data_IF_027236505629
#
_entry.id   IF_027236505629
#
_cell.length_a   1.000
_cell.length_b   1.000
_cell.length_c   1.000
_cell.angle_alpha   90.00
_cell.angle_beta   90.00
_cell.angle_gamma   90.00
#
_symmetry.space_group_name_H-M   'P 1'
#
loop_
_entity.id
_entity.type
_entity.pdbx_description
1 polymer ?
#
# COMPACT_ATOMS: atom_id res chain seq x y z
N UNK A 1 1.17 11.75 -43.25
CA UNK A 1 1.66 12.61 -42.18
C UNK A 1 2.25 12.48 -40.68
N UNK A 2 2.42 13.66 -40.72
CA UNK A 2 3.54 13.66 -39.38
C UNK A 2 2.90 13.38 -38.58
N UNK A 3 3.12 11.92 -37.70
CA UNK A 3 2.20 11.62 -36.54
C UNK A 3 3.11 12.34 -35.13
N UNK A 4 2.04 12.83 -34.12
CA UNK A 4 2.63 13.35 -33.27
C UNK A 4 3.16 12.45 -32.43
N UNK A 5 4.11 12.57 -31.25
CA UNK A 5 5.04 12.23 -30.62
C UNK A 5 4.36 11.02 -29.77
N UNK A 6 4.95 9.71 -29.61
CA UNK A 6 4.29 8.40 -28.95
C UNK A 6 4.42 9.00 -27.73
N UNK A 7 3.49 8.52 -26.50
CA UNK A 7 3.81 8.28 -25.08
C UNK A 7 3.60 6.86 -24.81
N UNK A 8 5.01 6.66 -24.10
CA UNK A 8 5.46 5.16 -23.57
C UNK A 8 4.75 4.94 -22.33
N UNK A 9 3.63 3.90 -22.33
CA UNK A 9 3.00 3.72 -20.91
C UNK A 9 3.25 2.16 -20.50
N UNK A 10 4.55 2.16 -19.89
CA UNK A 10 5.34 1.04 -19.10
C UNK A 10 4.12 -0.26 -18.24
N UNK A 11 3.70 -1.13 -19.15
CA UNK A 11 2.91 -2.27 -18.94
C UNK A 11 0.69 -1.74 -19.05
N UNK A 12 1.13 -0.29 -19.64
CA UNK A 12 0.05 0.13 -20.58
C UNK A 12 -0.38 -0.20 -21.94
N UNK A 13 -1.42 0.81 -22.24
CA UNK A 13 -1.46 1.06 -23.54
C UNK A 13 -0.62 2.65 -23.93
N UNK A 14 0.50 2.40 -25.13
CA UNK A 14 1.24 3.55 -25.30
C UNK A 14 0.09 4.39 -26.32
N UNK A 15 0.01 5.95 -25.64
CA UNK A 15 -0.90 6.97 -26.75
C UNK A 15 0.11 7.56 -27.72
N UNK A 16 -0.59 8.49 -28.78
CA UNK A 16 0.00 9.16 -28.99
C UNK A 16 -0.38 10.70 -28.95
N UNK A 17 0.31 11.80 -28.87
CA UNK A 17 0.08 13.51 -28.84
C UNK A 17 -0.62 13.86 -30.59
N UNK A 18 -1.53 14.58 -30.33
CA UNK A 18 -2.59 15.18 -31.38
C UNK A 18 -1.59 16.63 -32.21
N UNK A 19 -1.19 16.54 -32.90
CA UNK A 19 -0.46 17.92 -33.66
C UNK A 19 -1.36 18.78 -34.54
N UNK A 20 -1.65 19.86 -33.78
CA UNK A 20 -2.48 20.77 -33.91
C UNK A 20 -2.49 21.29 -35.56
N UNK A 21 -3.00 21.20 -36.05
CA UNK A 21 -3.22 21.38 -37.91
C UNK A 21 -3.22 20.38 -38.61
N UNK A 22 -2.41 19.50 -38.02
CA UNK A 22 -2.19 18.38 -38.86
C UNK A 22 -2.77 17.20 -38.36
N UNK A 23 -3.08 17.13 -37.57
CA UNK A 23 -3.61 15.36 -36.84
C UNK A 23 -4.99 15.77 -37.36
N UNK A 24 -6.08 15.26 -37.51
CA UNK A 24 -7.52 14.90 -37.09
C UNK A 24 -7.57 14.01 -35.68
N UNK A 25 -8.56 14.11 -35.13
CA UNK A 25 -8.79 14.05 -33.74
C UNK A 25 -9.45 12.13 -34.25
N UNK A 26 -8.46 11.56 -34.15
CA UNK A 26 -9.45 9.86 -34.11
C UNK A 26 -9.52 8.86 -33.09
N UNK A 27 -10.22 7.77 -33.25
CA UNK A 27 -11.08 7.03 -32.02
C UNK A 27 -10.11 6.85 -31.39
N UNK A 28 -8.56 6.10 -31.57
CA UNK A 28 -7.38 6.07 -30.52
C UNK A 28 -7.37 6.98 -29.94
N UNK A 29 -7.35 8.30 -30.10
CA UNK A 29 -6.60 9.53 -28.94
C UNK A 29 -7.73 9.48 -28.36
N UNK A 30 -9.25 8.63 -27.73
CA UNK A 30 -9.98 8.93 -26.82
C UNK A 30 -9.72 7.38 -26.49
N UNK A 31 -9.60 6.28 -27.04
CA UNK A 31 -9.70 4.74 -26.43
C UNK A 31 -8.69 4.46 -25.94
N UNK A 32 -7.68 5.26 -26.51
CA UNK A 32 -6.13 4.42 -25.77
C UNK A 32 -5.75 5.27 -24.23
N UNK A 33 -6.51 6.67 -24.39
CA UNK A 33 -6.62 7.07 -22.97
C UNK A 33 -7.68 6.53 -21.66
N UNK A 34 -8.39 5.95 -22.68
CA UNK A 34 -9.81 5.49 -21.85
C UNK A 34 -9.28 3.81 -21.28
N UNK A 35 -8.44 3.18 -22.23
CA UNK A 35 -7.77 1.91 -21.65
C UNK A 35 -7.05 1.77 -20.90
N UNK A 36 -6.26 2.95 -20.79
CA UNK A 36 -5.17 2.97 -19.38
C UNK A 36 -6.21 3.48 -18.47
N UNK A 37 -6.44 4.25 -18.49
CA UNK A 37 -7.38 4.71 -16.89
C UNK A 37 -8.72 3.43 -16.62
N UNK A 38 -9.21 2.73 -17.50
CA UNK A 38 -9.97 1.57 -17.18
C UNK A 38 -8.96 0.33 -16.30
N UNK A 39 -7.39 0.38 -17.01
CA UNK A 39 -6.76 -0.90 -16.32
C UNK A 39 -6.31 -0.18 -15.47
N UNK A 40 -6.03 1.20 -14.79
CA UNK A 40 -5.57 1.39 -13.42
C UNK A 40 -7.01 1.41 -12.40
N UNK A 41 -7.99 1.49 -12.79
CA UNK A 41 -9.04 1.47 -12.33
C UNK A 41 -9.97 -0.18 -11.52
N UNK A 42 -9.58 -0.88 -12.82
CA UNK A 42 -10.13 -2.35 -12.68
C UNK A 42 -9.24 -3.64 -13.00
N UNK A 43 -8.38 -3.42 -14.17
CA UNK A 43 -7.73 -4.40 -14.50
C UNK A 43 -6.45 -4.89 -13.91
N UNK A 44 -6.27 -6.28 -13.74
CA UNK A 44 -4.70 -7.02 -13.82
C UNK A 44 -3.88 -6.30 -14.40
N UNK A 45 -2.92 -6.03 -14.08
CA UNK A 45 -1.25 -5.50 -14.83
C UNK A 45 -0.20 -5.76 -14.26
N UNK A 46 0.42 -6.25 -15.12
CA UNK A 46 1.93 -6.56 -14.81
C UNK A 46 2.80 -5.15 -14.78
N UNK A 47 3.25 -5.08 -13.41
CA UNK A 47 4.23 -4.01 -13.06
C UNK A 47 5.53 -4.31 -13.07
N UNK A 48 6.07 -3.56 -13.30
CA UNK A 48 7.65 -3.67 -13.08
C UNK A 48 7.87 -2.31 -11.64
N UNK A 49 8.17 -3.08 -10.71
CA UNK A 49 8.50 -2.09 -9.28
C UNK A 49 10.02 -2.49 -9.32
N UNK A 50 11.18 -1.59 -9.31
CA UNK A 50 12.84 -1.95 -9.47
C UNK A 50 13.30 -3.17 -10.58
N UNK A 51 13.27 -4.14 -9.85
CA UNK A 51 14.18 -5.36 -10.49
C UNK A 51 13.38 -6.39 -10.56
N UNK A 52 11.88 -6.21 -10.30
CA UNK A 52 11.14 -7.60 -10.06
C UNK A 52 9.71 -7.25 -11.57
N UNK A 53 8.93 -8.13 -11.87
CA UNK A 53 7.49 -7.67 -12.08
C UNK A 53 6.42 -8.20 -11.37
N UNK A 54 5.43 -7.09 -10.92
CA UNK A 54 4.42 -8.07 -10.43
C UNK A 54 3.38 -7.75 -11.22
N UNK A 55 2.82 -9.18 -11.08
CA UNK A 55 1.36 -9.42 -10.87
C UNK A 55 0.21 -8.75 -10.70
N UNK A 56 -0.74 -7.43 -10.79
CA UNK A 56 -0.78 -6.94 -9.86
C UNK A 56 -1.95 -6.27 -10.29
N UNK A 57 -3.19 -6.17 -9.80
CA UNK A 57 -4.66 -5.70 -9.80
C UNK A 57 -4.41 -4.33 -9.50
N UNK A 58 -4.97 -2.74 -10.04
CA UNK A 58 -4.67 -1.89 -9.71
C UNK A 58 -6.35 -1.76 -9.01
N UNK A 59 -6.80 -2.21 -9.62
CA UNK A 59 -8.39 -2.35 -9.25
C UNK A 59 -8.87 -0.85 -8.14
N UNK A 60 -8.42 0.32 -8.22
CA UNK A 60 -8.89 1.60 -7.19
C UNK A 60 -10.40 1.46 -6.82
N UNK A 61 -10.93 0.63 -8.11
CA UNK A 61 -12.58 0.56 -7.47
C UNK A 61 -12.95 -0.76 -6.99
N UNK A 62 -12.43 -1.10 -5.57
CA UNK A 62 -12.63 -2.55 -5.35
C UNK A 62 -14.22 -2.10 -4.56
N UNK A 63 -14.97 -3.59 -4.95
CA UNK A 63 -16.20 -3.60 -4.46
C UNK A 63 -17.48 -3.10 -4.98
N UNK A 64 -17.24 -3.01 -6.26
CA UNK A 64 -18.38 -2.93 -7.26
C UNK A 64 -18.98 -1.24 -7.48
N UNK A 65 -18.33 -0.46 -6.58
CA UNK A 65 -19.08 0.46 -6.71
C UNK A 65 -18.39 1.46 -7.34
N UNK A 66 -19.24 2.87 -7.92
CA UNK A 66 -18.68 4.07 -8.89
C UNK A 66 -17.17 4.73 -8.23
N UNK A 67 -16.07 4.78 -9.17
CA UNK A 67 -14.77 4.99 -9.06
C UNK A 67 -15.68 6.37 -9.01
N UNK A 68 -15.97 7.36 -9.72
CA UNK A 68 -16.11 8.58 -10.00
C UNK A 68 -17.67 8.76 -9.77
N UNK A 69 -18.10 9.72 -9.24
CA UNK A 69 -20.02 10.20 -9.66
C UNK A 69 -20.67 10.01 -10.59
N UNK A 70 -19.84 10.13 -11.66
CA UNK A 70 -19.91 10.35 -13.26
C UNK A 70 -19.92 8.68 -13.29
N UNK A 71 -19.18 7.74 -12.88
CA UNK A 71 -19.18 6.86 -13.48
C UNK A 71 -20.16 5.54 -12.73
N UNK A 72 -20.84 4.77 -13.96
CA UNK A 72 -21.83 3.79 -13.69
C UNK A 72 -21.17 2.44 -13.36
N UNK A 73 -20.47 1.59 -12.42
CA UNK A 73 -20.16 0.41 -11.91
C UNK A 73 -18.69 0.50 -12.21
N UNK A 74 -18.41 -0.51 -12.68
CA UNK A 74 -16.89 -0.89 -12.28
C UNK A 74 -16.08 -0.74 -13.52
N UNK A 75 -16.58 -0.61 -14.62
CA UNK A 75 -16.33 -0.32 -16.07
C UNK A 75 -16.51 0.68 -16.33
N UNK A 76 -15.68 1.54 -16.42
CA UNK A 76 -15.77 3.11 -16.57
C UNK A 76 -16.37 3.78 -17.62
N UNK A 77 -15.53 3.36 -18.58
CA UNK A 77 -16.06 4.05 -20.61
C UNK A 77 -16.11 2.59 -21.26
N UNK A 78 -16.91 1.99 -21.08
CA UNK A 78 -17.34 0.97 -22.31
C UNK A 78 -17.26 1.65 -23.82
N UNK A 79 -16.42 0.55 -24.55
CA UNK A 79 -17.05 1.09 -25.72
C UNK A 79 -18.67 1.05 -26.04
N UNK A 80 -18.58 2.40 -27.00
CA UNK A 80 -20.38 2.54 -27.10
C UNK A 80 -21.16 3.42 -26.04
N UNK A 81 -20.58 3.65 -24.65
CA UNK A 81 -21.40 3.91 -23.60
C UNK A 81 -21.74 5.62 -24.41
N UNK A 82 -22.84 5.88 -23.84
CA UNK A 82 -23.46 7.81 -23.97
C UNK A 82 -22.25 8.51 -23.04
N UNK A 83 -21.40 8.19 -22.87
CA UNK A 83 -20.15 9.03 -21.74
C UNK A 83 -18.68 9.43 -22.64
N UNK A 84 -18.82 10.99 -22.78
CA UNK A 84 -18.17 11.24 -23.43
C UNK A 84 -16.86 11.77 -22.62
N UNK A 85 -15.82 12.61 -23.19
CA UNK A 85 -14.62 12.90 -23.30
C UNK A 85 -14.74 13.76 -21.66
N UNK A 86 -15.61 14.75 -20.92
CA UNK A 86 -15.74 14.69 -19.78
C UNK A 86 -15.60 13.69 -18.92
N UNK A 87 -16.38 12.57 -18.91
CA UNK A 87 -16.54 11.83 -17.86
C UNK A 87 -14.99 11.07 -17.40
N UNK A 88 -14.31 11.01 -19.22
CA UNK A 88 -12.86 11.02 -19.01
C UNK A 88 -12.09 11.52 -18.15
N UNK A 89 -12.24 12.55 -18.67
CA UNK A 89 -11.65 13.96 -17.49
C UNK A 89 -11.90 13.71 -16.41
N UNK A 90 -12.89 13.98 -15.89
CA UNK A 90 -13.55 13.45 -14.39
C UNK A 90 -12.30 12.63 -13.92
N UNK A 91 -12.65 11.35 -14.53
CA UNK A 91 -11.94 9.82 -14.15
C UNK A 91 -10.79 10.01 -13.72
N UNK A 92 -10.07 11.11 -14.71
CA UNK A 92 -8.65 11.13 -14.40
C UNK A 92 -8.19 12.09 -13.62
N UNK A 93 -8.64 13.30 -13.39
CA UNK A 93 -8.67 14.31 -12.53
C UNK A 93 -9.42 13.79 -10.58
N UNK A 94 -9.78 12.60 -10.66
CA UNK A 94 -10.27 12.25 -9.53
C UNK A 94 -8.96 10.68 -8.87
N UNK A 95 -8.56 10.39 -10.26
CA UNK A 95 -6.82 9.42 -10.67
C UNK A 95 -6.06 10.43 -9.67
N UNK A 96 -5.91 11.83 -10.20
CA UNK A 96 -4.87 12.50 -9.78
C UNK A 96 -4.47 13.07 -8.15
N UNK A 97 -6.29 13.34 -7.72
CA UNK A 97 -5.83 13.66 -6.84
C UNK A 97 -6.36 12.53 -5.87
N UNK A 98 -6.27 11.34 -6.20
CA UNK A 98 -5.92 10.19 -5.38
C UNK A 98 -4.84 10.07 -5.32
N UNK A 99 -4.16 9.79 -6.14
CA UNK A 99 -2.52 9.20 -6.29
C UNK A 99 -1.99 10.33 -5.82
N UNK A 100 -1.94 11.84 -5.47
CA UNK A 100 -1.51 13.15 -5.39
C UNK A 100 -0.79 13.60 -6.04
N UNK A 101 -1.48 13.58 -7.79
CA UNK A 101 -0.70 13.74 -8.67
C UNK A 101 -0.79 15.65 -9.33
N UNK A 102 -0.70 16.23 -9.59
CA UNK A 102 -0.44 17.66 -10.21
C UNK A 102 0.37 17.89 -11.40
N UNK A 103 1.24 17.33 -11.66
CA UNK A 103 1.97 17.67 -12.74
C UNK A 103 1.57 18.22 -14.08
N UNK A 104 0.39 17.43 -14.45
CA UNK A 104 -0.41 17.98 -15.80
C UNK A 104 -1.92 18.46 -15.16
N UNK A 105 -2.63 19.36 -15.61
CA UNK A 105 -3.97 20.01 -15.47
C UNK A 105 -5.00 20.02 -16.70
N UNK A 106 -5.53 18.63 -16.10
CA UNK A 106 -7.16 18.66 -17.38
C UNK A 106 -7.55 19.70 -17.05
N UNK A 107 -8.11 20.07 -17.92
CA UNK A 107 -9.06 21.13 -18.35
C UNK A 107 -10.35 20.92 -18.69
N UNK A 108 -11.34 21.27 -18.02
CA UNK A 108 -12.23 20.53 -18.74
C UNK A 108 -13.14 21.07 -20.04
N UNK A 109 -14.08 19.82 -20.39
CA UNK A 109 -14.36 20.48 -22.02
C UNK A 109 -16.29 20.69 -20.83
N UNK A 110 -16.60 21.88 -21.72
CA UNK A 110 -18.57 22.11 -21.29
C UNK A 110 -19.00 21.69 -22.80
N UNK A 111 -20.30 21.64 -22.85
CA UNK A 111 -21.03 21.48 -23.66
C UNK A 111 -21.27 22.74 -24.82
N UNK A 112 -20.71 22.51 -26.53
CA UNK A 112 -20.35 23.50 -27.10
C UNK A 112 -18.97 24.27 -27.27
N UNK A 113 -18.16 23.49 -26.30
CA UNK A 113 -16.44 23.90 -26.69
C UNK A 113 -16.28 23.25 -27.98
N UNK A 114 -14.88 23.83 -28.50
CA UNK A 114 -13.90 23.46 -29.40
C UNK A 114 -12.68 22.74 -28.67
N UNK A 115 -13.41 21.23 -29.08
CA UNK A 115 -12.09 20.30 -28.75
C UNK A 115 -10.51 20.40 -29.50
N UNK A 116 -9.69 20.69 -28.53
CA UNK A 116 -8.46 21.03 -29.27
C UNK A 116 -7.10 20.27 -29.23
N UNK A 117 -6.22 19.85 -30.20
CA UNK A 117 -5.41 18.79 -29.63
C UNK A 117 -4.64 19.49 -27.95
N UNK A 118 -4.85 20.42 -27.77
CA UNK A 118 -4.20 21.03 -26.23
C UNK A 118 -5.08 20.23 -25.13
N UNK A 119 -6.56 19.89 -25.46
CA UNK A 119 -7.26 19.43 -24.74
C UNK A 119 -7.12 17.43 -24.82
N UNK A 120 -7.01 17.36 -25.76
CA UNK A 120 -6.18 16.01 -25.93
C UNK A 120 -5.13 15.98 -24.96
N UNK A 121 -4.06 16.44 -25.68
CA UNK A 121 -2.65 16.15 -24.98
C UNK A 121 -2.13 16.70 -23.36
N UNK A 122 -3.22 17.10 -22.83
CA UNK A 122 -3.16 17.49 -21.00
C UNK A 122 -3.91 16.31 -20.69
N UNK A 123 -4.97 15.84 -21.04
CA UNK A 123 -5.72 14.54 -21.08
C UNK A 123 -4.53 13.44 -20.74
N UNK A 124 -4.10 13.33 -22.21
CA UNK A 124 -3.10 11.97 -22.19
C UNK A 124 -1.61 12.15 -21.86
N UNK A 125 -1.03 13.46 -21.24
CA UNK A 125 -0.15 13.29 -20.30
C UNK A 125 -0.50 13.49 -18.74
N UNK A 126 -1.71 13.76 -18.28
CA UNK A 126 -1.88 13.67 -17.00
C UNK A 126 -2.60 12.22 -16.90
N UNK A 127 -3.04 10.84 -17.93
CA UNK A 127 -3.15 9.89 -17.92
C UNK A 127 -1.73 9.19 -17.83
N UNK A 128 -0.65 9.53 -18.28
CA UNK A 128 0.98 9.02 -18.21
C UNK A 128 1.65 9.32 -16.89
N UNK A 129 1.34 10.32 -16.41
CA UNK A 129 1.24 10.51 -15.08
C UNK A 129 0.99 10.01 -14.12
N UNK A 130 -0.92 9.88 -14.26
CA UNK A 130 -1.68 8.90 -12.99
C UNK A 130 -1.17 7.59 -13.22
N UNK A 131 -0.10 6.96 -14.26
CA UNK A 131 0.00 5.70 -14.48
C UNK A 131 1.59 5.83 -14.03
N UNK A 132 2.23 6.57 -14.13
CA UNK A 132 3.41 7.01 -13.55
C UNK A 132 3.63 6.79 -11.71
N UNK A 133 2.41 7.63 -11.33
CA UNK A 133 2.26 7.80 -9.64
C UNK A 133 1.33 7.13 -9.50
N UNK A 134 0.96 6.01 -9.75
CA UNK A 134 0.09 4.63 -9.56
C UNK A 134 0.32 3.83 -8.03
N UNK A 135 1.74 3.93 -7.49
CA UNK A 135 1.64 4.08 -6.14
C UNK A 135 2.35 4.54 -5.10
N UNK A 136 1.91 5.87 -5.77
CA UNK A 136 2.43 7.30 -4.54
C UNK A 136 1.41 7.77 -3.90
N UNK A 137 0.31 7.16 -3.88
CA UNK A 137 -0.82 7.91 -2.89
C UNK A 137 0.03 7.59 -1.07
N UNK A 138 -0.75 8.80 -0.52
CA UNK A 138 -0.46 8.70 0.15
C UNK A 138 -1.71 7.99 1.79
N UNK A 139 -0.93 7.24 2.46
CA UNK A 139 -1.97 6.72 3.36
C UNK A 139 -2.76 7.20 4.32
N UNK A 140 -4.07 6.79 5.30
CA UNK A 140 -4.52 7.23 6.37
C UNK A 140 -3.70 7.72 7.85
N UNK A 141 -3.70 7.80 8.35
CA UNK A 141 -2.95 7.71 9.74
C UNK A 141 -3.11 6.58 10.04
N UNK A 142 -2.41 5.91 10.47
CA UNK A 142 -2.03 4.52 11.72
C UNK A 142 -3.13 4.58 12.58
N UNK A 143 -3.92 3.32 12.53
CA UNK A 143 -5.38 2.92 13.45
C UNK A 143 -4.36 1.72 13.98
N UNK A 144 -4.78 1.51 15.38
CA UNK A 144 -4.88 0.30 16.36
C UNK A 144 -6.22 -0.73 16.00
N UNK A 145 -6.40 -1.84 15.49
CA UNK A 145 -7.60 -2.37 15.60
C UNK A 145 -7.77 -3.21 16.48
N UNK A 146 -6.25 -3.95 17.05
CA UNK A 146 -6.17 -5.30 18.22
C UNK A 146 -5.00 -4.76 19.26
N UNK A 147 -5.45 -5.09 20.29
CA UNK A 147 -4.37 -4.84 21.16
C UNK A 147 -4.45 -6.52 21.99
N UNK A 148 -3.04 -7.01 22.11
CA UNK A 148 -2.61 -7.81 23.62
C UNK A 148 -2.00 -7.83 24.54
N UNK A 149 -1.92 -8.06 25.50
CA UNK A 149 -0.85 -7.50 26.46
C UNK A 149 -0.52 -9.00 27.46
N UNK A 150 0.73 -8.73 27.88
CA UNK A 150 1.12 -9.37 29.02
C UNK A 150 1.41 -8.86 30.08
N UNK A 151 1.34 -8.92 31.37
CA UNK A 151 1.05 -8.47 32.43
C UNK A 151 2.64 -8.90 33.30
N UNK A 152 2.65 -10.63 32.91
CA UNK A 152 4.15 -10.88 33.49
C UNK A 152 5.53 -10.85 32.96
N UNK A 153 6.23 -10.94 33.82
CA UNK A 153 7.91 -10.87 33.35
C UNK A 153 7.97 -11.93 32.67
N UNK A 154 9.11 -11.81 31.72
CA UNK A 154 9.45 -12.96 30.68
C UNK A 154 10.65 -13.27 30.70
N UNK A 155 11.33 -14.24 30.22
CA UNK A 155 12.88 -14.88 30.25
C UNK A 155 12.66 -15.33 28.69
N UNK A 156 13.54 -15.47 28.41
CA UNK A 156 14.00 -16.57 26.53
C UNK A 156 13.17 -15.43 25.56
N UNK A 157 12.23 -16.38 25.03
CA UNK A 157 11.56 -16.04 23.96
C UNK A 157 9.66 -16.01 24.06
N UNK A 158 9.41 -14.68 23.16
CA UNK A 158 7.78 -14.34 23.63
C UNK A 158 8.00 -13.99 21.84
N UNK A 159 6.64 -14.75 21.72
CA UNK A 159 5.91 -14.62 20.20
C UNK A 159 4.72 -14.07 20.10
N UNK A 160 3.82 -13.39 19.38
CA UNK A 160 2.69 -13.08 18.79
C UNK A 160 2.36 -13.46 17.58
N UNK A 161 1.37 -13.61 16.83
CA UNK A 161 1.22 -14.13 15.37
C UNK A 161 -0.38 -13.11 14.93
N UNK A 162 -0.22 -12.11 14.08
CA UNK A 162 -1.22 -11.63 13.94
C UNK A 162 -1.44 -11.72 12.31
N UNK A 163 -2.77 -12.26 12.01
CA UNK A 163 -3.59 -12.47 10.98
C UNK A 163 -4.18 -11.76 10.34
N UNK A 164 -3.95 -11.13 9.00
CA UNK A 164 -5.11 -10.12 8.42
C UNK A 164 -5.47 -10.96 7.03
N UNK A 165 -7.03 -11.29 7.29
CA UNK A 165 -7.45 -11.66 6.11
C UNK A 165 -8.35 -10.81 5.41
N UNK A 166 -8.60 -11.20 3.81
CA UNK A 166 -9.15 -10.26 2.86
C UNK A 166 -10.15 -11.03 2.36
N UNK A 167 -11.23 -10.51 1.80
CA UNK A 167 -12.56 -11.67 1.02
C UNK A 167 -11.91 -11.60 -0.32
N UNK A 168 -10.97 -10.98 -0.55
CA UNK A 168 -10.44 -11.83 -2.10
C UNK A 168 -9.32 -11.30 -2.33
N UNK A 169 -8.43 -11.98 -3.63
CA UNK A 169 -7.43 -11.11 -3.96
C UNK A 169 -7.19 -10.06 -4.46
N UNK A 170 -8.53 -10.27 -5.45
CA UNK A 170 -8.43 -8.41 -5.71
C UNK A 170 -8.91 -7.29 -4.51
N UNK A 171 -9.06 -7.55 -3.78
CA UNK A 171 -9.37 -7.01 -2.48
C UNK A 171 -7.96 -6.70 -1.32
N UNK A 172 -6.73 -7.81 -1.57
CA UNK A 172 -5.71 -7.72 -0.75
C UNK A 172 -4.80 -6.88 -1.65
N UNK A 173 -4.63 -7.21 -3.06
CA UNK A 173 -3.67 -6.66 -4.35
C UNK A 173 -4.26 -5.40 -4.42
N UNK A 174 -5.62 -4.84 -4.03
CA UNK A 174 -6.25 -2.98 -4.92
C UNK A 174 -5.52 -2.51 -3.13
N UNK A 175 -5.63 -2.92 -1.99
CA UNK A 175 -5.19 -2.37 -0.76
C UNK A 175 -3.99 -1.65 -0.75
N UNK A 176 -2.99 -3.10 -1.06
CA UNK A 176 -1.41 -2.08 -0.85
C UNK A 176 -1.29 -1.72 -2.47
N UNK A 177 -1.87 -1.77 -3.52
CA UNK A 177 -1.96 -1.01 -4.55
C UNK A 177 -2.26 0.44 -4.33
N UNK A 178 -3.37 0.54 -3.33
CA UNK A 178 -3.65 2.12 -2.78
C UNK A 178 -3.12 2.40 -1.71
N UNK A 179 -2.22 1.95 -1.47
CA UNK A 179 -1.23 2.02 -0.45
C UNK A 179 -1.06 1.92 0.55
N UNK A 180 -2.51 1.07 0.98
CA UNK A 180 -2.74 0.76 2.38
C UNK A 180 -1.41 -0.22 2.85
N UNK A 181 -1.24 -0.08 4.52
CA UNK A 181 -0.27 -0.76 5.01
C UNK A 181 -0.68 -1.80 6.18
N UNK A 182 0.29 -2.85 6.87
CA UNK A 182 -0.02 -3.39 7.94
C UNK A 182 1.21 -3.78 8.55
N UNK A 183 0.00 -4.10 10.26
CA UNK A 183 2.03 -4.45 10.96
C UNK A 183 1.80 -4.39 12.57
N UNK A 184 2.91 -4.00 12.93
CA UNK A 184 2.49 -3.70 14.12
C UNK A 184 2.85 -2.84 15.26
N UNK A 185 2.39 -2.24 16.23
CA UNK A 185 3.20 -1.25 17.15
C UNK A 185 3.54 -2.07 18.38
N UNK A 186 4.75 -2.23 19.15
CA UNK A 186 4.73 -3.05 20.45
C UNK A 186 5.38 -1.72 21.46
N UNK A 187 5.01 -1.51 22.85
CA UNK A 187 5.17 -1.00 23.58
C UNK A 187 4.73 -1.93 25.25
N UNK A 188 6.10 -1.17 26.33
CA UNK A 188 5.83 -1.73 27.47
C UNK A 188 5.58 -0.36 28.41
N UNK A 189 4.59 -0.28 29.56
CA UNK A 189 4.93 0.37 30.76
C UNK A 189 4.51 0.00 31.97
N UNK A 190 5.02 0.89 32.98
CA UNK A 190 5.52 0.29 34.03
C UNK A 190 6.55 -0.54 34.78
N UNK A 191 6.04 -1.56 35.97
CA UNK A 191 7.50 -2.72 35.87
C UNK A 191 8.47 -1.86 36.82
N UNK A 192 9.63 -2.28 36.98
CA UNK A 192 10.77 -2.48 37.91
C UNK A 192 11.46 -1.23 37.03
N UNK A 193 12.36 -0.38 37.55
CA UNK A 193 13.49 0.32 37.15
C UNK A 193 14.85 -0.32 37.02
N UNK A 194 14.50 -1.01 36.48
CA UNK A 194 16.07 -2.14 35.51
C UNK A 194 15.83 -1.21 34.33
N UNK A 195 17.48 -1.45 34.30
CA UNK A 195 18.34 -1.43 33.16
C UNK A 195 17.53 -2.03 31.71
N UNK A 196 17.42 -3.39 31.81
CA UNK A 196 16.87 -4.37 31.13
C UNK A 196 15.62 -3.98 30.30
N UNK A 197 14.57 -3.45 31.10
CA UNK A 197 13.39 -2.71 30.97
C UNK A 197 13.65 -1.21 29.85
N UNK A 198 14.63 -0.71 30.46
CA UNK A 198 14.69 0.79 30.14
C UNK A 198 15.43 0.22 28.58
N UNK A 199 16.04 -0.46 28.41
CA UNK A 199 17.01 -0.74 26.92
C UNK A 199 15.50 -1.65 25.73
N UNK A 200 14.86 -2.07 26.44
CA UNK A 200 14.03 -2.85 25.77
C UNK A 200 12.71 -1.54 25.27
N UNK A 201 12.20 -0.79 26.30
CA UNK A 201 11.85 0.63 25.89
C UNK A 201 12.36 1.53 24.86
N UNK A 202 13.57 1.50 24.98
CA UNK A 202 14.63 2.27 23.95
C UNK A 202 14.04 1.77 22.69
N UNK A 203 14.50 0.53 22.51
CA UNK A 203 14.15 -0.55 21.62
C UNK A 203 12.80 -0.40 20.71
N UNK A 204 11.85 -0.65 21.22
CA UNK A 204 10.21 -0.42 20.98
C UNK A 204 10.32 1.24 20.63
N UNK A 205 10.78 2.20 21.14
CA UNK A 205 10.58 3.70 20.90
C UNK A 205 11.41 3.89 19.55
N UNK A 206 12.42 2.92 19.33
CA UNK A 206 13.35 3.24 18.19
C UNK A 206 12.89 2.79 16.94
N UNK A 207 12.17 1.90 16.64
CA UNK A 207 11.49 0.90 16.45
C UNK A 207 9.88 1.11 15.43
N UNK A 208 9.28 1.92 16.81
CA UNK A 208 8.18 2.36 16.22
C UNK A 208 7.13 1.80 15.52
N UNK A 209 6.25 2.14 14.78
CA UNK A 209 4.90 1.20 13.82
C UNK A 209 5.92 0.45 12.76
N UNK A 210 5.71 -0.69 13.05
CA UNK A 210 6.64 -1.61 12.00
C UNK A 210 5.64 -2.18 10.83
N UNK A 211 5.25 -1.45 9.79
CA UNK A 211 4.46 -1.78 8.64
C UNK A 211 5.02 -2.14 7.47
N UNK A 212 4.59 -2.55 6.48
CA UNK A 212 4.72 -3.35 5.24
C UNK A 212 3.42 -3.24 4.39
N UNK A 213 4.30 -2.09 3.85
CA UNK A 213 3.56 -2.05 2.13
C UNK A 213 3.96 -2.31 0.90
N UNK A 214 3.24 -2.16 -0.15
CA UNK A 214 3.37 -2.99 -1.58
C UNK A 214 5.00 -3.45 -2.09
N UNK A 215 6.06 -2.52 -1.75
CA UNK A 215 7.31 -2.02 -2.30
C UNK A 215 8.20 -2.77 -0.55
N UNK A 216 7.61 -2.43 0.27
CA UNK A 216 8.74 -2.87 1.59
C UNK A 216 8.16 -2.78 2.82
N UNK A 217 9.26 -2.84 3.67
CA UNK A 217 8.35 -2.95 5.34
C UNK A 217 9.28 -1.42 5.88
N UNK A 218 8.33 -0.73 6.36
CA UNK A 218 8.26 0.75 7.39
C UNK A 218 8.96 0.46 8.44
N UNK A 219 9.91 1.21 9.19
CA UNK A 219 9.89 1.19 10.54
C UNK A 219 11.15 2.11 10.91
N UNK A 220 10.99 2.85 12.35
CA UNK A 220 11.85 3.14 12.69
C UNK A 220 13.24 3.59 12.94
N UNK A 221 13.77 2.63 12.74
CA UNK A 221 15.15 1.55 13.26
C UNK A 221 15.10 0.02 13.02
N UNK A 222 15.82 -0.44 12.63
CA UNK A 222 16.23 -1.54 12.12
C UNK A 222 17.17 -1.91 11.05
N UNK A 223 17.17 -3.42 10.82
CA UNK A 223 17.93 -4.13 9.97
C UNK A 223 16.18 -4.57 9.00
N UNK A 224 16.13 -3.91 7.94
CA UNK A 224 15.27 -3.80 7.41
C UNK A 224 15.42 -4.72 6.17
N UNK A 225 14.64 -5.83 5.46
CA UNK A 225 15.09 -6.70 4.46
C UNK A 225 14.51 -6.23 3.06
N UNK A 226 14.06 -5.15 3.57
CA UNK A 226 13.17 -4.56 2.14
C UNK A 226 12.18 -5.11 1.46
N UNK A 227 11.65 -5.92 1.78
CA UNK A 227 10.72 -7.12 1.60
C UNK A 227 9.24 -6.39 1.47
N UNK A 228 7.93 -6.30 0.81
CA UNK A 228 6.86 -5.58 0.59
C UNK A 228 6.28 -6.90 0.53
N UNK A 229 4.88 -6.23 0.06
CA UNK A 229 3.96 -7.59 0.07
C UNK A 229 3.64 -8.26 -1.16
N UNK A 230 3.94 -8.14 -2.18
CA UNK A 230 4.41 -8.42 -3.92
C UNK A 230 5.65 -9.07 -3.62
N UNK A 231 6.60 -9.11 -2.71
CA UNK A 231 7.60 -10.20 -2.40
C UNK A 231 7.42 -11.44 -1.42
N UNK A 232 6.46 -11.21 -0.87
CA UNK A 232 5.93 -12.08 0.37
C UNK A 232 5.81 -13.55 -0.38
N UNK A 233 6.24 -14.73 -0.15
CA UNK A 233 6.49 -16.26 -0.59
C UNK A 233 5.54 -16.71 0.80
N UNK A 234 4.96 -18.00 0.45
CA UNK A 234 4.24 -18.82 1.74
C UNK A 234 5.04 -19.64 2.50
N UNK A 235 6.47 -19.09 2.96
CA UNK A 235 7.23 -19.57 3.82
C UNK A 235 7.57 -18.01 4.41
N UNK A 236 7.80 -18.07 6.00
CA UNK A 236 8.19 -16.77 6.62
C UNK A 236 9.39 -16.73 6.62
N UNK A 237 9.58 -14.99 5.50
CA UNK A 237 10.16 -14.31 5.49
C UNK A 237 10.73 -12.98 6.91
N UNK A 238 11.84 -12.36 6.85
CA UNK A 238 12.51 -11.70 7.63
C UNK A 238 11.98 -10.40 7.19
N UNK A 239 11.20 -9.41 8.09
CA UNK A 239 10.95 -8.01 7.11
C UNK A 239 11.64 -7.20 8.18
N UNK A 240 11.87 -7.30 9.57
CA UNK A 240 12.64 -6.38 10.25
C UNK A 240 13.37 -7.34 11.33
N UNK A 241 14.74 -6.80 11.96
CA UNK A 241 15.37 -7.03 13.15
C UNK A 241 15.69 -5.65 13.44
N UNK A 242 15.72 -6.05 15.01
CA UNK A 242 16.31 -5.41 15.96
C UNK A 242 16.95 -5.44 17.27
N UNK A 243 18.49 -5.37 17.22
CA UNK A 243 19.18 -5.60 18.84
C UNK A 243 19.03 -4.73 19.39
N UNK A 244 18.69 -4.88 20.99
CA UNK A 244 19.07 -3.84 21.72
C UNK A 244 20.39 -2.89 21.67
N UNK A 245 20.63 -1.67 21.72
CA UNK A 245 21.88 -1.32 21.61
C UNK A 245 23.26 -1.27 22.73
N UNK A 246 22.96 -1.10 23.89
CA UNK A 246 23.73 -1.38 24.64
C UNK A 246 23.94 -2.95 25.19
N UNK A 247 25.38 -2.84 25.77
CA UNK A 247 25.87 -4.02 26.44
C UNK A 247 25.16 -3.87 27.98
N UNK A 248 24.80 -4.99 28.86
CA UNK A 248 25.22 -6.16 28.20
C UNK A 248 24.01 -6.49 27.43
N UNK A 249 22.65 -5.95 26.94
CA UNK A 249 21.58 -6.92 26.30
C UNK A 249 21.77 -6.56 25.00
N UNK A 250 23.12 -6.62 24.41
CA UNK A 250 23.21 -6.60 22.62
C UNK A 250 22.93 -8.11 22.01
N UNK A 251 22.29 -9.38 23.02
CA UNK A 251 21.55 -10.18 22.29
C UNK A 251 20.41 -10.20 22.19
N UNK A 252 19.35 -9.51 23.11
CA UNK A 252 18.28 -9.20 22.76
C UNK A 252 17.59 -8.49 22.04
N UNK A 253 16.72 -9.06 21.01
CA UNK A 253 16.32 -8.81 19.84
C UNK A 253 14.83 -9.12 19.56
N UNK A 254 14.17 -7.85 18.84
CA UNK A 254 12.85 -7.65 18.85
C UNK A 254 12.75 -8.19 16.79
N UNK A 255 12.07 -9.06 16.75
CA UNK A 255 12.30 -8.96 14.85
C UNK A 255 10.77 -9.49 14.71
N UNK A 256 10.26 -9.58 12.95
CA UNK A 256 8.82 -9.81 12.36
C UNK A 256 9.54 -10.26 11.67
N UNK A 257 8.17 -11.23 11.00
CA UNK A 257 8.40 -12.08 9.88
C UNK A 257 7.29 -11.82 8.94
N UNK A 258 7.03 -12.44 8.30
CA UNK A 258 5.76 -12.62 7.63
C UNK A 258 5.59 -13.65 6.70
N UNK A 259 4.37 -13.99 6.18
CA UNK A 259 4.14 -14.77 4.80
C UNK A 259 3.17 -14.61 4.25
N UNK A 260 2.80 -14.88 2.98
CA UNK A 260 0.98 -15.27 2.38
C UNK A 260 0.43 -16.93 2.41
N UNK A 261 -0.73 -16.86 2.48
CA UNK A 261 -1.15 -18.46 2.06
C UNK A 261 -0.97 -18.74 0.68
N UNK A 262 -0.72 -17.55 0.12
CA UNK A 262 -0.17 -18.13 -1.51
C UNK A 262 0.54 -17.08 -2.18
N UNK A 263 1.19 -17.32 -3.20
CA UNK A 263 1.80 -16.25 -4.22
C UNK A 263 1.01 -15.93 -5.28
N UNK A 264 0.01 -16.79 -5.61
CA UNK A 264 -0.93 -16.63 -6.80
C UNK A 264 -2.08 -15.83 -6.56
N UNK A 265 -2.82 -16.33 -5.32
CA UNK A 265 -4.23 -15.80 -4.89
C UNK A 265 -3.92 -15.24 -3.29
N UNK A 266 -3.24 -14.54 -3.11
CA UNK A 266 -3.17 -14.12 -1.74
C UNK A 266 -4.12 -13.26 -1.16
N UNK A 267 -4.80 -14.35 -0.25
CA UNK A 267 -5.89 -13.76 0.56
C UNK A 267 -5.62 -13.46 2.18
N UNK A 268 -4.55 -14.11 2.64
CA UNK A 268 -4.32 -14.00 3.76
C UNK A 268 -2.73 -13.62 4.36
N UNK A 269 -2.59 -12.55 5.21
CA UNK A 269 -1.35 -12.54 5.54
C UNK A 269 -1.09 -12.88 6.54
N UNK A 270 0.17 -13.46 7.33
CA UNK A 270 0.50 -13.64 8.68
C UNK A 270 1.63 -13.31 9.04
N UNK A 271 1.42 -12.74 10.42
CA UNK A 271 2.84 -11.74 10.41
C UNK A 271 3.51 -12.09 11.95
N UNK A 272 4.24 -13.01 12.36
CA UNK A 272 4.80 -13.19 13.56
C UNK A 272 5.80 -12.36 13.80
N UNK A 273 5.87 -11.52 15.14
CA UNK A 273 6.79 -11.05 15.67
C UNK A 273 7.52 -11.58 17.20
N UNK A 274 8.76 -11.74 17.47
CA UNK A 274 9.32 -12.22 18.41
C UNK A 274 10.14 -11.70 19.28
N UNK A 275 10.09 -11.81 20.69
CA UNK A 275 11.03 -10.56 20.98
C UNK A 275 11.91 -11.75 21.93
N UNK A 276 12.97 -11.72 22.15
CA UNK A 276 13.57 -12.85 22.65
C UNK A 276 14.96 -11.92 23.51
N UNK A 277 14.64 -12.38 24.32
CA UNK A 277 15.79 -12.42 26.07
C UNK A 277 16.59 -13.05 25.45
N UNK A 278 17.64 -12.87 25.83
CA UNK A 278 18.86 -13.71 25.42
C UNK A 278 19.55 -14.34 26.50
N UNK A 279 18.80 -13.77 28.19
CA UNK A 279 19.38 -14.46 29.30
C UNK A 279 20.73 -14.39 29.46
N UNK A 280 21.44 -13.09 28.99
CA UNK A 280 23.31 -13.74 29.31
C UNK A 280 23.56 -11.89 30.22
N UNK A 281 22.00 -11.63 30.67
CA UNK A 281 22.25 -10.72 32.08
C UNK A 281 22.46 -11.28 33.53
N UNK A 282 23.73 -11.30 34.20
CA UNK A 282 23.81 -11.96 35.61
C UNK A 282 23.14 -10.74 36.81
N UNK A 283 23.32 -9.44 36.15
CA UNK A 283 22.79 -8.51 37.17
C UNK A 283 21.13 -7.76 37.15
N UNK A 284 20.64 -7.97 35.77
CA UNK A 284 19.60 -7.45 36.37
C UNK A 284 18.02 -8.52 36.03
N UNK A 285 16.90 -8.08 36.85
CA UNK A 285 15.60 -8.82 36.70
C UNK A 285 15.21 -9.07 35.52
N UNK A 286 14.30 -9.94 35.33
CA UNK A 286 13.44 -10.19 34.11
C UNK A 286 12.87 -8.89 33.52
N UNK A 287 12.00 -8.72 32.49
CA UNK A 287 11.77 -7.93 31.55
C UNK A 287 10.36 -7.68 32.31
N UNK A 288 9.66 -6.86 32.79
CA UNK A 288 9.00 -6.84 33.65
C UNK A 288 7.47 -5.51 32.90
N UNK A 289 6.47 -5.67 34.15
CA UNK A 289 5.09 -4.47 33.75
C UNK A 289 3.91 -5.11 32.12
N UNK A 290 3.73 -4.28 32.06
CA UNK A 290 2.59 -4.13 30.97
C UNK A 290 3.64 -4.52 29.49
N UNK A 291 3.32 -5.28 28.77
CA UNK A 291 3.97 -5.27 27.50
C UNK A 291 2.58 -5.34 26.35
N UNK A 292 2.76 -4.53 25.59
CA UNK A 292 1.57 -4.37 24.77
C UNK A 292 2.04 -4.47 23.35
N UNK A 293 1.07 -5.32 22.91
CA UNK A 293 1.45 -5.91 21.31
C UNK A 293 0.23 -5.29 20.18
N UNK A 294 0.55 -4.19 19.63
CA UNK A 294 -0.91 -3.70 18.90
C UNK A 294 -0.98 -4.08 17.15
N UNK A 295 -1.95 -4.51 16.92
CA UNK A 295 -2.55 -4.76 15.17
C UNK A 295 -2.50 -3.13 14.41
N UNK A 296 -1.24 -2.65 13.73
CA UNK A 296 -1.28 -1.47 13.28
C UNK A 296 -2.17 -1.72 11.56
N UNK A 297 -3.02 -0.78 11.08
CA UNK A 297 -3.23 -0.34 9.76
C UNK A 297 -3.07 0.33 9.22
N UNK A 298 -2.81 1.37 8.15
CA UNK A 298 -3.36 2.26 7.56
C UNK A 298 -4.01 1.92 6.31
N UNK A 299 -4.98 2.87 6.35
CA UNK A 299 -6.19 2.35 5.14
C UNK A 299 -5.65 3.26 3.67
N UNK A 300 -6.03 3.13 2.32
CA UNK A 300 -5.99 4.07 1.49
C UNK A 300 -6.97 4.93 1.62
N UNK A 301 -6.13 6.28 1.70
CA UNK A 301 -7.09 7.33 1.77
C UNK A 301 -7.34 7.62 0.72
N UNK A 302 -8.94 7.71 0.32
CA UNK A 302 -9.89 8.00 -0.55
C UNK A 302 -10.84 9.42 -0.55
N UNK A 303 -10.50 10.13 0.66
CA UNK A 303 -11.02 11.57 1.18
C UNK A 303 -11.09 12.27 0.43
N UNK A 304 -12.10 13.25 -0.58
CA UNK A 304 -12.07 13.85 -1.47
C UNK A 304 -11.70 13.39 -3.44
N UNK A 305 -11.68 12.13 -3.19
CA UNK A 305 -11.40 11.45 -4.81
C UNK A 305 -12.76 11.29 -5.51
N UNK A 306 -13.69 10.86 -4.84
CA UNK A 306 -15.02 10.32 -5.50
C UNK A 306 -14.77 8.77 -5.70
N UNK A 307 -13.53 7.97 -4.90
CA UNK A 307 -13.37 6.53 -5.39
C UNK A 307 -14.48 6.04 -4.03
N UNK A 308 -14.86 4.52 -4.19
CA UNK A 308 -15.19 4.40 -3.16
C UNK A 308 -13.92 3.84 -2.37
N UNK A 309 -14.50 3.24 -0.98
CA UNK A 309 -13.18 3.03 0.08
C UNK A 309 -13.00 1.86 0.17
N UNK A 310 -11.33 1.40 0.08
CA UNK A 310 -11.31 -0.06 -0.10
C UNK A 310 -11.47 -0.91 0.93
N UNK A 311 -11.86 -1.75 0.72
CA UNK A 311 -11.95 -2.67 1.67
C UNK A 311 -11.16 -3.64 2.80
N UNK A 312 -11.07 -3.14 4.21
CA UNK A 312 -10.69 -3.15 5.21
C UNK A 312 -10.80 -4.73 5.47
N UNK A 313 -9.16 -5.45 5.82
CA UNK A 313 -9.14 -6.84 5.98
C UNK A 313 -9.20 -6.85 7.80
N UNK A 314 -9.98 -8.09 7.60
CA UNK A 314 -10.11 -8.41 9.20
C UNK A 314 -8.73 -9.01 10.01
N UNK A 315 -8.69 -8.36 11.26
CA UNK A 315 -7.60 -8.90 12.16
C UNK A 315 -7.72 -10.25 12.78
N UNK A 316 -7.10 -10.79 13.15
CA UNK A 316 -6.57 -11.63 14.59
C UNK A 316 -5.10 -11.87 14.99
N UNK A 317 -5.05 -10.91 15.82
CA UNK A 317 -4.11 -10.91 16.77
C UNK A 317 -4.19 -11.79 17.98
N UNK A 318 -3.09 -12.95 18.06
CA UNK A 318 -2.95 -13.74 19.29
C UNK A 318 -2.43 -13.16 20.23
N UNK A 319 -2.77 -13.95 21.32
CA UNK A 319 -2.17 -13.38 22.69
C UNK A 319 -0.95 -13.56 22.11
N UNK A 320 0.29 -12.95 23.29
CA UNK A 320 1.34 -13.36 23.76
C UNK A 320 1.91 -14.66 24.58
N UNK A 321 2.37 -15.45 23.38
CA UNK A 321 2.99 -16.42 23.94
C UNK A 321 4.55 -16.74 24.18
N UNK A 322 4.56 -17.88 25.07
CA UNK A 322 6.18 -18.14 25.87
C UNK A 322 6.35 -17.67 26.92
N UNK A 323 7.81 -17.48 27.50
CA UNK A 323 7.94 -18.08 29.21
C UNK A 323 8.83 -16.53 29.25
#
# INVERSE_FOLDING_TARGET
MASGATITITGGTNMRLVVAGVDGVEADDYNLPRANVNDLLSSPQDVTLGTFTLASTFGYNQGGASVNPNSQGSTVLAAGSSRGLKDLQDDVQALQVFLNETSETVTDVAAGDIITAATFNSLMLAVEDCWNARFNHTPSAAVTDATVQRTTAWTNTLTSVLTWTFASEAACRAFFNGGGELGFSVGRTGGSASDQNTRWDETFTAVGDILLDHETTQAGSGTNSNIGFYELTTSPQQLLEKFTATAPYTADVLRVTANVNSTTNPTVITMTLTLTDAGDNIIDAQPDGTLSINARRRQPDVTGTGFSAFATPTDSLGAITGS
#
